data_IF_725480389048
#
_entry.id   IF_725480389048
#
_cell.length_a   1.000
_cell.length_b   1.000
_cell.length_c   1.000
_cell.angle_alpha   90.00
_cell.angle_beta   90.00
_cell.angle_gamma   90.00
#
_symmetry.space_group_name_H-M   'P 1'
#
loop_
_entity.id
_entity.type
_entity.pdbx_description
1 polymer ?
#
# COMPACT_ATOMS: atom_id res chain seq x y z
N UNK A 1 37.91 -81.51 35.95
CA UNK A 1 36.12 -80.48 35.83
C UNK A 1 36.51 -79.13 35.20
N UNK A 2 35.51 -78.94 33.61
CA UNK A 2 34.32 -78.92 33.62
C UNK A 2 33.70 -77.95 32.80
N UNK A 3 33.31 -78.36 31.68
CA UNK A 3 32.33 -77.68 30.48
C UNK A 3 32.52 -76.17 30.65
N UNK A 4 32.25 -75.21 29.37
CA UNK A 4 31.58 -75.70 28.20
C UNK A 4 31.80 -74.77 27.05
N UNK A 5 31.66 -75.73 25.61
CA UNK A 5 31.29 -75.00 24.64
C UNK A 5 30.32 -74.33 24.22
N UNK A 6 30.67 -72.73 23.71
CA UNK A 6 28.95 -72.16 23.59
C UNK A 6 29.15 -72.44 21.92
N UNK A 7 27.72 -72.97 21.48
CA UNK A 7 28.03 -73.01 20.16
C UNK A 7 27.72 -71.50 19.94
N UNK A 8 27.95 -71.20 18.89
CA UNK A 8 27.77 -69.96 17.86
C UNK A 8 26.28 -70.24 16.78
N UNK A 9 25.24 -69.66 17.62
CA UNK A 9 24.16 -69.77 16.82
C UNK A 9 24.56 -69.25 15.10
N UNK A 10 24.58 -69.86 14.55
CA UNK A 10 24.43 -69.33 13.24
C UNK A 10 23.04 -68.76 12.71
N UNK A 11 23.06 -67.20 12.24
CA UNK A 11 21.47 -66.46 11.69
C UNK A 11 21.71 -66.55 10.42
N UNK A 12 22.66 -67.19 9.83
CA UNK A 12 22.68 -67.25 8.13
C UNK A 12 21.60 -68.31 7.59
N UNK A 13 20.80 -69.36 8.16
CA UNK A 13 20.00 -70.05 7.87
C UNK A 13 18.91 -69.85 8.11
N UNK A 14 18.39 -68.59 8.68
CA UNK A 14 16.91 -68.35 9.10
C UNK A 14 15.91 -67.60 7.73
N UNK A 15 16.53 -67.30 6.42
CA UNK A 15 15.85 -66.93 5.65
C UNK A 15 15.90 -67.27 4.21
N UNK A 16 14.88 -68.59 4.24
CA UNK A 16 15.66 -68.52 2.46
C UNK A 16 14.76 -67.62 1.64
N UNK A 17 15.22 -66.89 0.67
CA UNK A 17 14.66 -65.56 0.07
C UNK A 17 13.37 -65.54 0.06
N UNK A 18 12.80 -66.72 -0.24
CA UNK A 18 11.27 -67.11 -0.40
C UNK A 18 10.93 -66.76 1.12
N UNK A 19 11.39 -66.86 2.16
CA UNK A 19 10.59 -66.66 3.29
C UNK A 19 10.78 -64.91 3.23
N UNK A 20 12.18 -64.47 3.54
CA UNK A 20 12.25 -63.14 3.61
C UNK A 20 11.42 -62.42 2.98
N UNK A 21 11.03 -62.22 1.52
CA UNK A 21 10.18 -61.87 0.34
C UNK A 21 8.41 -62.28 0.89
N UNK A 22 8.12 -63.45 1.53
CA UNK A 22 6.73 -63.79 2.32
C UNK A 22 6.31 -62.97 3.56
N UNK A 23 7.97 -62.37 4.37
CA UNK A 23 7.27 -61.64 5.39
C UNK A 23 7.23 -60.25 5.11
N UNK A 24 8.15 -59.85 4.01
CA UNK A 24 7.87 -58.60 3.42
C UNK A 24 6.59 -58.25 2.50
N UNK A 25 6.30 -59.51 2.02
CA UNK A 25 4.93 -58.76 1.17
C UNK A 25 3.73 -59.39 2.39
N UNK A 26 3.56 -60.02 3.73
CA UNK A 26 2.69 -60.07 4.45
C UNK A 26 2.50 -58.89 5.75
N UNK A 27 4.16 -57.73 5.96
CA UNK A 27 4.23 -57.04 6.52
C UNK A 27 3.51 -55.73 5.59
N UNK A 28 3.82 -55.78 4.11
CA UNK A 28 3.23 -54.92 3.17
C UNK A 28 1.74 -54.90 3.01
N UNK A 29 1.03 -56.12 3.14
CA UNK A 29 -0.10 -57.08 3.07
C UNK A 29 -1.03 -56.20 3.97
N UNK A 30 -0.49 -56.46 5.44
CA UNK A 30 -0.66 -56.34 6.38
C UNK A 30 -1.11 -54.71 6.71
N UNK A 31 0.22 -54.10 6.54
CA UNK A 31 0.01 -52.24 6.62
C UNK A 31 -0.82 -51.94 5.42
N UNK A 32 -1.10 -52.83 3.91
CA UNK A 32 -1.84 -52.62 3.34
C UNK A 32 -2.97 -52.58 3.51
N UNK A 33 -3.77 -53.49 4.59
CA UNK A 33 -5.19 -53.65 4.77
C UNK A 33 -5.52 -53.57 5.98
N UNK A 34 -4.70 -52.57 6.63
CA UNK A 34 -4.82 -51.50 7.86
C UNK A 34 -4.75 -50.03 7.07
N UNK A 35 -3.89 -50.00 6.94
CA UNK A 35 -4.32 -48.71 5.72
C UNK A 35 -5.74 -48.88 4.91
N UNK A 36 -6.30 -49.77 4.34
CA UNK A 36 -7.19 -49.62 4.04
C UNK A 36 -8.70 -49.86 4.96
N UNK A 37 -8.44 -50.26 6.08
CA UNK A 37 -9.33 -50.49 7.29
C UNK A 37 -9.49 -48.64 7.77
N UNK A 38 -7.95 -47.98 7.29
CA UNK A 38 -8.26 -46.65 7.85
C UNK A 38 -8.72 -45.53 6.69
N UNK A 39 -8.48 -46.09 5.46
CA UNK A 39 -9.34 -45.53 4.37
C UNK A 39 -10.82 -46.38 4.29
N UNK A 40 -11.27 -46.87 5.06
CA UNK A 40 -12.62 -47.12 4.66
C UNK A 40 -13.67 -46.64 5.70
N UNK A 41 -12.82 -46.38 6.77
CA UNK A 41 -13.53 -45.55 8.10
C UNK A 41 -13.42 -43.49 7.42
N UNK A 42 -12.36 -43.96 6.65
CA UNK A 42 -12.25 -42.29 5.92
C UNK A 42 -12.98 -42.19 4.61
N UNK A 43 -13.86 -43.42 3.67
CA UNK A 43 -14.49 -43.32 2.89
C UNK A 43 -15.86 -43.14 3.49
N UNK A 44 -16.34 -43.40 4.84
CA UNK A 44 -17.79 -43.26 5.27
C UNK A 44 -18.06 -41.91 5.35
N UNK A 45 -17.28 -40.78 4.59
CA UNK A 45 -17.17 -39.99 4.45
C UNK A 45 -16.86 -38.52 5.10
N UNK A 46 -17.07 -38.85 6.21
CA UNK A 46 -16.95 -37.77 7.37
C UNK A 46 -15.82 -37.25 7.97
N UNK A 47 -14.50 -37.77 8.24
CA UNK A 47 -12.75 -37.43 8.42
C UNK A 47 -12.14 -36.79 7.36
N UNK A 48 -11.04 -36.18 7.82
CA UNK A 48 -9.99 -35.85 7.01
C UNK A 48 -9.01 -36.72 6.87
N UNK A 49 -8.51 -37.18 5.76
CA UNK A 49 -7.28 -37.95 5.44
C UNK A 49 -6.44 -37.59 6.38
N UNK A 50 -5.77 -38.81 6.65
CA UNK A 50 -4.53 -38.63 7.40
C UNK A 50 -3.37 -38.11 6.79
N UNK A 51 -2.54 -37.58 7.08
CA UNK A 51 -1.40 -36.86 6.52
C UNK A 51 -1.47 -34.83 6.45
N UNK A 52 -2.80 -34.78 6.35
CA UNK A 52 -2.99 -33.64 6.13
C UNK A 52 -2.76 -32.86 7.58
N UNK A 53 -2.42 -31.32 7.15
CA UNK A 53 -1.84 -30.60 8.11
C UNK A 53 -2.80 -29.36 7.80
N UNK A 54 -2.28 -28.21 9.36
CA UNK A 54 -2.20 -26.78 8.74
C UNK A 54 -1.10 -26.36 9.32
N UNK A 55 -0.34 -25.73 8.58
CA UNK A 55 1.15 -25.50 8.95
C UNK A 55 1.19 -26.56 9.18
N UNK A 56 1.71 -26.34 10.42
CA UNK A 56 2.89 -27.91 11.64
C UNK A 56 1.37 -28.45 12.10
N UNK A 57 0.33 -28.13 12.88
CA UNK A 57 -0.48 -29.24 13.37
C UNK A 57 -1.28 -29.96 12.30
N UNK A 58 -1.18 -31.27 12.43
CA UNK A 58 -1.80 -32.23 12.42
C UNK A 58 -3.13 -32.00 12.38
N UNK A 59 -4.19 -32.14 11.12
CA UNK A 59 -5.69 -32.03 11.34
C UNK A 59 -6.61 -33.19 10.50
N UNK A 60 -5.91 -34.54 10.03
CA UNK A 60 -6.16 -35.05 9.41
C UNK A 60 -6.94 -36.50 10.91
N UNK A 61 -7.75 -36.79 10.20
CA UNK A 61 -8.67 -37.74 11.33
C UNK A 61 -9.55 -36.89 11.95
N UNK A 62 -9.70 -35.60 12.05
CA UNK A 62 -11.05 -34.98 12.58
C UNK A 62 -12.28 -34.51 11.73
N UNK A 63 -13.29 -34.64 12.37
CA UNK A 63 -14.21 -34.54 11.35
C UNK A 63 -15.00 -33.05 11.03
N UNK A 64 -15.72 -32.72 10.23
CA UNK A 64 -16.07 -31.46 9.49
C UNK A 64 -16.74 -30.64 10.77
N UNK A 65 -17.04 -30.76 11.47
CA UNK A 65 -17.87 -29.70 12.98
C UNK A 65 -15.93 -29.80 13.52
N UNK A 66 -15.49 -30.55 14.35
CA UNK A 66 -13.95 -30.27 14.61
C UNK A 66 -12.83 -29.30 13.88
N UNK A 67 -13.32 -29.54 12.59
CA UNK A 67 -12.35 -29.13 11.82
C UNK A 67 -12.62 -27.21 11.35
N UNK A 68 -14.07 -27.30 11.73
CA UNK A 68 -14.97 -25.98 11.51
C UNK A 68 -14.16 -25.08 12.47
N UNK A 69 -14.22 -25.89 13.59
CA UNK A 69 -14.36 -25.04 14.96
C UNK A 69 -12.53 -25.11 15.47
N UNK A 70 -11.47 -25.66 14.61
CA UNK A 70 -10.46 -25.63 14.78
C UNK A 70 -10.08 -24.66 14.13
N UNK A 71 -10.87 -24.08 12.62
CA UNK A 71 -10.35 -22.65 11.72
C UNK A 71 -11.11 -21.67 12.44
N UNK A 72 -11.78 -21.69 12.84
CA UNK A 72 -12.55 -20.89 13.74
C UNK A 72 -11.67 -20.37 14.70
N UNK A 73 -11.06 -21.21 15.84
CA UNK A 73 -10.51 -20.59 16.87
C UNK A 73 -8.89 -20.30 16.22
N UNK A 74 -8.82 -20.48 15.11
CA UNK A 74 -7.47 -19.79 14.47
C UNK A 74 -7.93 -18.46 13.85
N UNK A 75 -8.90 -18.28 12.87
CA UNK A 75 -9.14 -17.28 12.28
C UNK A 75 -9.51 -15.98 13.91
N UNK A 76 -10.50 -16.30 15.27
CA UNK A 76 -10.69 -15.39 16.34
C UNK A 76 -9.20 -14.71 16.78
N UNK A 77 -8.18 -15.67 16.53
CA UNK A 77 -6.64 -14.86 16.71
C UNK A 77 -5.99 -14.28 16.16
N UNK A 78 -6.13 -14.58 14.88
CA UNK A 78 -5.58 -13.79 13.89
C UNK A 78 -6.26 -12.85 12.71
N UNK A 79 -7.90 -12.82 12.92
CA UNK A 79 -8.25 -11.57 12.47
C UNK A 79 -8.32 -10.73 13.52
N UNK A 80 -7.32 -9.60 13.59
CA UNK A 80 -7.09 -8.56 14.31
C UNK A 80 -6.88 -7.23 13.76
N UNK A 81 -6.71 -6.28 14.40
CA UNK A 81 -7.16 -4.59 14.00
C UNK A 81 -5.13 -4.57 13.03
N UNK A 82 -5.51 -3.47 11.94
CA UNK A 82 -4.02 -3.03 11.66
C UNK A 82 -4.08 -1.87 12.28
N UNK A 83 -2.84 -1.51 12.27
CA UNK A 83 -1.99 -0.45 13.38
C UNK A 83 -1.21 0.12 12.12
N UNK A 84 -1.27 1.67 12.26
CA UNK A 84 -0.26 2.30 11.07
C UNK A 84 0.23 3.48 12.03
N UNK A 85 1.63 3.85 12.49
CA UNK A 85 2.18 5.12 12.81
C UNK A 85 2.77 6.10 12.15
N UNK A 86 2.37 6.97 12.50
CA UNK A 86 3.05 8.40 11.75
C UNK A 86 3.65 9.73 12.99
N UNK A 87 4.62 9.91 13.13
CA UNK A 87 4.92 10.80 13.93
C UNK A 87 4.58 11.06 15.08
N UNK A 88 4.20 9.55 15.92
CA UNK A 88 4.05 9.49 17.47
C UNK A 88 1.99 9.43 17.43
N UNK A 89 1.60 9.59 16.08
CA UNK A 89 -0.14 9.16 16.02
C UNK A 89 0.51 7.83 15.40
N UNK A 90 -1.03 7.11 16.11
CA UNK A 90 -1.60 5.58 15.38
C UNK A 90 -2.87 5.82 14.78
N UNK A 91 -2.77 5.19 14.17
CA UNK A 91 -3.94 4.88 12.52
C UNK A 91 -4.54 3.38 13.26
N UNK A 92 -5.60 2.76 13.20
CA UNK A 92 -6.56 1.83 13.09
C UNK A 92 -7.44 1.77 11.89
N UNK A 93 -7.60 0.34 11.60
CA UNK A 93 -8.27 0.09 10.81
C UNK A 93 -9.05 -1.32 11.20
N UNK A 94 -9.84 -1.52 11.62
CA UNK A 94 -10.32 -2.65 11.64
C UNK A 94 -10.73 -3.35 10.94
N UNK A 95 -10.93 -4.96 11.26
CA UNK A 95 -11.15 -5.89 10.10
C UNK A 95 -12.88 -5.93 9.86
N UNK A 96 -13.98 -5.08 10.22
CA UNK A 96 -15.24 -4.51 10.10
C UNK A 96 -15.46 -3.27 9.44
N UNK A 97 -14.47 -2.73 9.33
CA UNK A 97 -13.91 -1.36 8.20
C UNK A 97 -13.25 -2.01 6.52
N UNK A 98 -13.04 -3.07 6.32
CA UNK A 98 -12.68 -3.76 5.29
C UNK A 98 -13.44 -4.59 4.76
N UNK A 99 -14.66 -5.24 5.53
CA UNK A 99 -15.15 -6.54 5.85
C UNK A 99 -14.32 -7.69 5.49
N UNK A 100 -13.62 -7.87 6.30
CA UNK A 100 -12.11 -8.87 6.12
C UNK A 100 -13.05 -10.38 7.23
N UNK A 101 -12.78 -11.58 6.71
CA UNK A 101 -13.62 -12.72 6.76
C UNK A 101 -12.82 -13.69 6.65
N UNK A 102 -12.29 -14.59 7.65
CA UNK A 102 -11.92 -15.54 7.14
C UNK A 102 -12.65 -17.13 6.30
N UNK A 103 -12.20 -17.41 5.57
CA UNK A 103 -12.80 -18.56 4.40
C UNK A 103 -12.84 -19.98 5.08
N UNK A 104 -13.33 -19.80 6.55
CA UNK A 104 -13.76 -21.19 7.13
C UNK A 104 -14.01 -22.14 6.21
N UNK A 105 -15.31 -22.37 6.13
CA UNK A 105 -16.23 -23.13 5.28
C UNK A 105 -14.89 -23.89 3.69
N UNK A 106 -14.11 -23.11 3.10
CA UNK A 106 -13.47 -23.27 2.12
C UNK A 106 -12.47 -23.91 2.77
N UNK A 107 -11.81 -23.13 3.34
CA UNK A 107 -10.42 -24.03 4.30
C UNK A 107 -10.32 -25.52 4.48
N UNK A 108 -11.92 -25.62 5.52
CA UNK A 108 -12.67 -27.03 5.77
C UNK A 108 -12.72 -27.99 4.60
N UNK A 109 -13.59 -27.21 3.30
CA UNK A 109 -14.03 -28.12 2.59
C UNK A 109 -12.59 -28.26 1.28
N UNK A 110 -11.32 -27.60 1.82
CA UNK A 110 -10.09 -27.96 0.73
C UNK A 110 -9.04 -29.06 1.75
N UNK A 111 -10.08 -29.12 3.35
CA UNK A 111 -9.01 -30.15 3.62
C UNK A 111 -9.71 -31.79 3.23
N UNK A 112 -11.23 -31.43 3.42
CA UNK A 112 -11.88 -32.56 2.98
C UNK A 112 -11.58 -32.91 1.71
N UNK A 113 -11.67 -32.53 0.94
CA UNK A 113 -11.96 -32.78 -0.63
C UNK A 113 -10.90 -33.86 -0.89
N UNK A 114 -9.84 -33.49 -0.13
CA UNK A 114 -8.52 -34.28 -0.51
C UNK A 114 -8.17 -35.64 -0.39
N UNK A 115 -7.85 -36.21 -2.08
CA UNK A 115 -7.98 -37.98 -2.18
C UNK A 115 -9.71 -38.17 -2.06
N UNK A 116 -10.42 -37.41 -2.23
CA UNK A 116 -12.29 -38.10 -3.08
C UNK A 116 -12.61 -37.47 -4.21
N UNK A 117 -11.88 -36.65 -4.75
CA UNK A 117 -12.23 -36.06 -6.22
C UNK A 117 -11.83 -36.98 -7.14
N UNK A 118 -11.17 -38.28 -7.54
CA UNK A 118 -11.02 -39.16 -9.05
C UNK A 118 -11.73 -40.14 -8.56
N UNK A 119 -11.06 -41.34 -9.20
CA UNK A 119 -11.32 -43.04 -9.26
C UNK A 119 -11.00 -43.32 -7.96
N UNK A 120 -11.69 -44.68 -7.41
CA UNK A 120 -11.18 -45.53 -6.23
C UNK A 120 -9.55 -45.63 -5.99
N UNK A 121 -8.87 -46.00 -7.26
CA UNK A 121 -7.53 -46.56 -7.16
C UNK A 121 -6.90 -45.26 -7.01
N UNK A 122 -6.83 -43.92 -7.77
CA UNK A 122 -6.29 -42.87 -8.26
C UNK A 122 -6.19 -42.01 -6.05
N UNK A 123 -7.58 -42.01 -5.33
CA UNK A 123 -7.92 -41.60 -4.66
C UNK A 123 -6.97 -42.28 -3.22
N UNK A 124 -6.86 -43.71 -3.64
CA UNK A 124 -6.71 -44.51 -2.45
C UNK A 124 -4.57 -44.18 -2.58
N UNK A 125 -4.35 -44.15 -3.56
CA UNK A 125 -2.68 -43.21 -4.36
C UNK A 125 -2.27 -41.92 -3.55
N UNK A 126 -3.54 -40.70 -3.81
CA UNK A 126 -3.53 -39.56 -3.18
C UNK A 126 -3.39 -39.58 -1.74
N UNK A 127 -3.83 -40.44 -1.18
CA UNK A 127 -4.10 -40.73 0.60
C UNK A 127 -3.12 -41.28 1.25
N UNK A 128 -2.39 -42.32 0.50
CA UNK A 128 -1.10 -42.77 1.10
C UNK A 128 0.00 -41.95 1.26
N UNK A 129 0.00 -40.87 -0.47
CA UNK A 129 0.93 -39.97 -0.45
C UNK A 129 0.81 -38.87 0.65
N UNK A 130 -0.32 -38.37 0.99
CA UNK A 130 -0.60 -37.62 2.13
C UNK A 130 -0.42 -38.25 3.13
N UNK A 131 -0.46 -39.51 3.54
CA UNK A 131 0.24 -40.00 5.05
C UNK A 131 1.54 -40.08 5.26
N UNK A 132 2.55 -39.98 3.97
CA UNK A 132 3.72 -40.20 3.78
C UNK A 132 4.51 -38.88 3.65
N UNK A 133 3.84 -37.82 2.94
CA UNK A 133 3.99 -36.48 2.49
C UNK A 133 4.17 -35.47 3.11
N UNK A 134 2.57 -35.94 3.73
CA UNK A 134 1.80 -34.63 4.29
C UNK A 134 1.34 -33.83 3.26
N UNK A 135 -0.13 -33.11 3.28
CA UNK A 135 0.01 -31.77 2.84
C UNK A 135 -1.01 -30.97 3.54
N UNK A 136 -0.31 -29.67 3.37
CA UNK A 136 -0.71 -28.11 4.07
C UNK A 136 -2.01 -27.62 3.50
N UNK A 137 -3.17 -27.20 4.05
CA UNK A 137 -4.17 -26.78 4.30
C UNK A 137 -4.00 -24.98 4.03
N UNK A 138 -4.33 -24.18 3.85
CA UNK A 138 -4.31 -22.81 4.23
C UNK A 138 -5.58 -22.29 4.11
N UNK A 139 -5.51 -21.48 5.19
CA UNK A 139 -7.16 -20.24 5.83
C UNK A 139 -6.72 -19.33 5.13
N UNK A 140 -7.44 -19.36 3.95
CA UNK A 140 -7.70 -17.83 3.09
C UNK A 140 -8.36 -16.51 3.80
N UNK A 141 -8.61 -15.50 3.57
CA UNK A 141 -9.29 -14.63 3.89
C UNK A 141 -9.78 -14.03 2.88
N UNK A 142 -10.97 -13.32 2.80
CA UNK A 142 -11.46 -11.90 1.89
C UNK A 142 -11.86 -10.82 2.47
N UNK A 143 -11.71 -9.68 1.68
CA UNK A 143 -11.71 -8.67 2.08
C UNK A 143 -12.37 -7.93 0.89
N UNK A 144 -12.57 -6.43 1.39
CA UNK A 144 -13.28 -5.58 0.65
C UNK A 144 -11.98 -4.18 0.12
N UNK A 145 -11.28 -4.63 -0.85
CA UNK A 145 -10.35 -3.46 -1.21
C UNK A 145 -10.58 -2.12 -1.61
N UNK A 146 -11.89 -2.05 -1.76
CA UNK A 146 -12.58 -0.44 -2.40
C UNK A 146 -12.78 0.45 -0.91
N UNK A 147 -12.55 -0.61 0.53
CA UNK A 147 -12.93 -0.31 1.89
C UNK A 147 -11.35 0.41 2.49
N UNK A 148 -10.37 -0.73 1.46
CA UNK A 148 -9.24 -0.43 2.59
C UNK A 148 -8.54 1.11 1.83
N UNK A 149 -8.91 1.05 0.52
CA UNK A 149 -8.13 2.08 -0.41
C UNK A 149 -9.07 3.55 0.29
N UNK A 150 -10.11 3.73 0.69
CA UNK A 150 -10.73 4.25 1.64
C UNK A 150 -10.17 5.04 2.52
N UNK A 151 -10.39 4.06 3.55
CA UNK A 151 -9.28 3.87 4.54
C UNK A 151 -7.93 4.32 4.80
N UNK A 152 -7.07 4.25 3.36
CA UNK A 152 -5.88 4.49 3.47
C UNK A 152 -5.80 5.94 3.16
N UNK A 153 -6.72 6.29 2.49
CA UNK A 153 -6.88 7.56 2.03
C UNK A 153 -7.29 8.32 2.74
N UNK A 154 -8.13 8.19 3.91
CA UNK A 154 -8.56 9.04 5.54
C UNK A 154 -7.28 9.51 5.85
N UNK A 155 -6.38 8.22 6.01
CA UNK A 155 -5.18 8.39 6.60
C UNK A 155 -3.92 9.19 6.33
N UNK A 156 -3.98 9.33 4.57
CA UNK A 156 -3.25 10.12 3.85
C UNK A 156 -3.51 11.52 3.77
N UNK A 157 -4.94 11.51 4.18
CA UNK A 157 -5.50 12.99 4.35
C UNK A 157 -4.99 13.41 5.61
N UNK A 158 -4.62 12.72 6.42
CA UNK A 158 -4.11 13.38 8.01
C UNK A 158 -2.23 13.01 7.91
N UNK A 159 -1.64 13.10 7.17
CA UNK A 159 -0.14 12.74 6.71
C UNK A 159 -0.11 13.35 5.57
N UNK A 160 -0.58 13.56 4.66
CA UNK A 160 -0.15 14.21 3.16
C UNK A 160 -0.44 16.15 3.70
N UNK A 161 1.01 16.30 3.46
CA UNK A 161 1.81 17.85 3.37
C UNK A 161 1.39 18.23 2.19
N UNK A 162 0.63 19.73 1.48
CA UNK A 162 1.15 20.04 0.46
C UNK A 162 2.67 21.05 0.48
N UNK A 163 3.74 21.17 -0.82
CA UNK A 163 4.76 21.56 -0.28
C UNK A 163 4.84 23.52 -0.38
N UNK A 164 5.25 23.96 0.30
CA UNK A 164 5.51 25.01 0.56
C UNK A 164 6.47 25.86 -0.04
N UNK A 165 6.10 26.63 -1.31
CA UNK A 165 7.19 27.47 -1.71
C UNK A 165 8.25 28.52 -0.99
N UNK A 166 9.71 28.53 -1.01
CA UNK A 166 10.14 29.45 -0.71
C UNK A 166 9.77 30.84 -1.13
N UNK A 167 10.26 31.80 -0.26
CA UNK A 167 9.42 33.10 -0.89
C UNK A 167 10.63 34.51 -0.58
N UNK A 168 10.70 35.41 -1.44
CA UNK A 168 11.17 36.56 -1.14
C UNK A 168 10.45 37.93 -1.20
N UNK A 169 10.65 38.50 -0.21
CA UNK A 169 10.02 39.51 0.00
C UNK A 169 10.98 40.87 0.42
N UNK A 170 10.52 41.87 -0.23
CA UNK A 170 11.10 43.43 -0.36
C UNK A 170 10.67 44.51 0.35
N UNK A 171 11.45 45.20 1.40
CA UNK A 171 10.84 45.67 2.52
C UNK A 171 10.69 47.00 2.10
N UNK A 172 10.17 48.00 2.70
CA UNK A 172 9.77 49.19 2.09
C UNK A 172 11.40 50.10 2.52
N UNK A 173 11.94 49.82 3.38
CA UNK A 173 13.55 49.99 3.64
C UNK A 173 14.21 49.58 2.79
N UNK A 174 13.70 49.07 2.40
CA UNK A 174 15.26 47.88 0.93
C UNK A 174 15.59 46.66 1.68
N UNK A 175 15.36 46.63 2.19
CA UNK A 175 15.53 45.03 3.04
C UNK A 175 15.21 44.00 2.61
N UNK A 176 15.71 42.58 2.07
CA UNK A 176 15.36 41.57 1.48
C UNK A 176 15.34 40.58 2.69
N UNK A 177 13.89 40.15 2.64
CA UNK A 177 13.19 39.09 4.13
C UNK A 177 13.36 37.64 3.08
N UNK A 178 13.99 36.86 3.27
CA UNK A 178 13.65 35.33 2.76
C UNK A 178 12.70 34.52 3.58
N UNK A 179 12.06 33.95 3.39
CA UNK A 179 11.13 32.83 3.81
C UNK A 179 11.51 31.22 3.42
N UNK A 180 12.40 30.38 3.92
CA UNK A 180 12.21 29.28 3.71
C UNK A 180 11.00 28.06 3.41
N UNK A 181 11.53 27.56 2.20
CA UNK A 181 10.45 26.85 1.48
C UNK A 181 10.14 25.84 2.27
N UNK A 182 8.69 25.43 2.50
CA UNK A 182 8.80 23.35 3.30
C UNK A 182 7.94 22.36 2.31
N UNK A 183 9.30 21.23 3.14
CA UNK A 183 8.96 20.27 2.33
C UNK A 183 7.57 19.49 2.22
N UNK A 184 6.61 18.89 1.26
CA UNK A 184 5.83 18.40 1.63
C UNK A 184 6.23 16.91 2.08
N UNK A 185 4.47 16.40 2.44
CA UNK A 185 4.24 14.69 2.12
C UNK A 185 3.72 14.27 1.54
N UNK A 186 3.62 13.27 0.70
CA UNK A 186 2.74 12.37 0.60
C UNK A 186 3.03 10.68 0.29
N UNK A 187 1.55 10.43 1.09
CA UNK A 187 1.64 8.69 1.31
C UNK A 187 1.26 8.50 0.16
N UNK A 188 2.01 7.02 -0.37
CA UNK A 188 1.51 6.16 -1.42
C UNK A 188 1.01 5.25 -0.64
N UNK A 189 -0.41 5.31 -0.69
CA UNK A 189 -1.59 4.32 -0.32
C UNK A 189 -1.81 3.12 -1.39
N UNK A 190 -1.16 3.33 -2.01
CA UNK A 190 -1.20 2.29 -3.49
C UNK A 190 -0.24 0.89 -3.07
N UNK A 191 0.80 1.45 -2.73
CA UNK A 191 2.11 0.82 -2.28
C UNK A 191 1.78 -0.18 -0.92
N UNK A 192 1.28 0.66 0.26
CA UNK A 192 0.83 0.15 1.53
C UNK A 192 -0.45 -0.60 1.04
N UNK A 193 -1.54 -0.57 0.36
CA UNK A 193 -2.34 -1.74 -0.26
C UNK A 193 -1.90 -2.72 -0.91
N UNK A 194 -1.02 -2.77 -1.92
CA UNK A 194 -0.10 -3.79 -2.73
C UNK A 194 0.52 -4.63 -1.09
N UNK A 195 1.26 -4.02 -0.44
CA UNK A 195 1.97 -5.00 0.52
C UNK A 195 0.76 -5.86 1.70
N UNK A 196 -0.01 -4.82 1.96
CA UNK A 196 -0.92 -5.82 2.53
C UNK A 196 -1.92 -6.37 2.03
N UNK A 197 -2.00 -7.02 0.85
CA UNK A 197 -2.38 -7.97 0.02
C UNK A 197 -2.15 -9.51 0.35
N UNK A 198 -1.11 -9.77 0.22
CA UNK A 198 -0.65 -11.16 0.71
C UNK A 198 -1.11 -11.29 2.37
N UNK A 199 -0.77 -10.44 3.41
CA UNK A 199 -0.86 -11.00 5.03
C UNK A 199 -2.26 -10.90 4.78
N UNK A 200 -3.49 -9.86 4.24
CA UNK A 200 -5.18 -9.71 4.17
C UNK A 200 -5.39 -11.60 3.88
N UNK A 201 -4.80 -11.82 2.24
CA UNK A 201 -5.38 -12.84 1.54
C UNK A 201 -5.24 -13.90 2.28
N UNK A 202 -3.80 -14.36 2.90
CA UNK A 202 -3.21 -15.45 4.03
C UNK A 202 -3.72 -15.50 5.61
N UNK A 203 -4.69 -14.48 5.64
CA UNK A 203 -4.83 -14.23 6.99
C UNK A 203 -3.26 -14.12 7.70
N UNK A 204 -2.35 -13.68 8.00
CA UNK A 204 -1.30 -13.17 8.30
C UNK A 204 -0.86 -12.02 8.61
N UNK A 205 -1.69 -11.49 9.66
CA UNK A 205 -1.71 -10.06 9.55
C UNK A 205 -0.24 -9.19 10.42
N UNK A 206 0.47 -8.64 10.03
CA UNK A 206 1.02 -8.15 11.36
C UNK A 206 0.56 -7.73 12.68
N UNK A 207 1.42 -8.34 13.69
CA UNK A 207 0.78 -8.02 14.93
C UNK A 207 1.58 -6.50 15.43
N UNK A 208 2.66 -6.00 14.45
CA UNK A 208 2.83 -4.68 15.15
C UNK A 208 2.18 -3.59 14.37
N UNK A 209 2.55 -2.06 14.73
CA UNK A 209 2.10 -1.17 13.78
C UNK A 209 3.03 -0.67 12.74
N UNK A 210 2.62 -1.02 11.66
CA UNK A 210 3.29 -0.44 10.22
C UNK A 210 3.64 1.00 10.03
N UNK A 211 4.86 1.51 9.87
CA UNK A 211 5.28 3.01 10.35
C UNK A 211 5.17 3.18 8.41
N UNK A 212 4.77 4.79 8.97
CA UNK A 212 4.11 4.94 7.80
C UNK A 212 5.56 5.66 7.29
N UNK A 213 5.69 5.76 6.02
CA UNK A 213 7.08 6.30 5.04
C UNK A 213 6.34 7.56 3.90
N UNK A 214 5.60 8.29 4.20
CA UNK A 214 5.39 8.83 3.16
C UNK A 214 6.82 9.73 2.36
N UNK A 215 6.87 9.97 0.66
CA UNK A 215 7.74 10.70 0.09
C UNK A 215 7.86 12.28 0.49
N UNK A 216 8.74 13.06 0.43
CA UNK A 216 9.20 14.18 0.57
C UNK A 216 8.76 14.92 -1.02
N UNK A 217 7.94 15.55 -1.18
CA UNK A 217 7.49 16.49 -1.94
C UNK A 217 8.47 17.86 -2.11
N UNK A 218 9.21 17.87 -2.99
CA UNK A 218 10.10 19.18 -3.43
C UNK A 218 9.17 20.54 -3.03
N UNK A 219 9.37 21.67 -2.71
CA UNK A 219 8.57 23.13 -3.45
C UNK A 219 9.05 23.13 -4.63
N UNK A 220 8.59 23.81 -5.35
CA UNK A 220 8.79 24.16 -6.89
C UNK A 220 9.57 25.19 -6.84
N UNK A 221 9.56 26.26 -6.10
CA UNK A 221 10.86 27.28 -5.45
C UNK A 221 11.59 26.47 -3.69
N UNK A 222 12.44 26.50 -4.07
CA UNK A 222 13.05 25.50 -2.94
C UNK A 222 14.16 27.12 -2.10
N UNK A 223 14.32 26.56 -0.89
CA UNK A 223 14.88 27.32 -0.10
C UNK A 223 16.81 28.11 -0.76
N UNK A 224 17.08 26.65 -1.18
CA UNK A 224 18.17 26.95 -2.19
C UNK A 224 17.79 27.99 -3.26
N UNK A 225 16.86 28.25 -4.38
CA UNK A 225 16.62 29.08 -5.33
C UNK A 225 16.62 30.34 -4.89
N UNK A 226 16.44 30.25 -3.80
CA UNK A 226 16.53 32.08 -3.02
C UNK A 226 17.54 32.38 -2.34
N UNK A 227 18.39 31.49 -2.31
CA UNK A 227 19.72 31.73 -1.01
C UNK A 227 20.79 33.06 -1.65
N UNK A 228 20.49 32.86 -2.55
CA UNK A 228 21.66 33.97 -3.92
C UNK A 228 20.96 35.54 -4.27
N UNK A 229 19.64 35.37 -3.61
CA UNK A 229 18.98 37.00 -3.97
C UNK A 229 18.99 37.54 -2.72
N UNK A 230 20.22 38.51 -2.55
CA UNK A 230 20.44 39.30 -1.47
C UNK A 230 20.85 40.40 -1.97
N UNK A 231 20.43 41.59 -2.95
CA UNK A 231 20.51 42.47 -3.57
C UNK A 231 19.18 42.72 -4.83
N UNK A 232 19.34 44.00 -4.60
CA UNK A 232 18.50 44.97 -5.92
C UNK A 232 19.21 45.19 -6.69
N UNK A 233 19.40 44.71 -8.09
CA UNK A 233 19.90 44.78 -9.31
C UNK A 233 19.55 45.86 -9.97
N UNK A 234 18.12 46.46 -10.00
CA UNK A 234 17.07 46.88 -11.08
C UNK A 234 15.82 47.15 -9.96
N UNK A 235 15.87 49.00 -10.76
CA UNK A 235 14.31 49.14 -9.49
C UNK A 235 14.20 50.45 -10.38
N UNK A 236 12.54 50.41 -10.98
CA UNK A 236 12.26 51.40 -11.34
C UNK A 236 10.86 51.64 -10.68
N UNK A 237 10.17 52.93 -10.58
CA UNK A 237 9.25 53.60 -10.22
C UNK A 237 8.06 54.29 -11.15
N UNK A 238 6.82 54.45 -11.47
CA UNK A 238 5.88 55.08 -11.60
C UNK A 238 4.97 55.53 -11.04
N UNK A 239 4.34 56.68 -10.85
CA UNK A 239 2.99 56.69 -9.89
C UNK A 239 2.19 57.10 -10.65
N UNK A 240 0.91 57.05 -9.95
CA UNK A 240 -0.31 56.79 -10.50
C UNK A 240 -1.55 56.90 -9.58
N UNK A 241 -2.67 57.72 -9.88
CA UNK A 241 -3.76 58.78 -8.89
C UNK A 241 -4.75 57.24 -8.55
N UNK A 242 -5.41 57.54 -7.32
CA UNK A 242 -6.47 56.91 -6.79
C UNK A 242 -7.75 57.31 -8.46
N UNK A 243 -8.48 56.03 -8.27
CA UNK A 243 -9.67 55.89 -9.09
C UNK A 243 -9.59 54.78 -10.03
N UNK A 244 -10.26 54.25 -10.94
CA UNK A 244 -10.59 53.34 -12.03
C UNK A 244 -9.52 52.88 -12.18
N UNK A 245 -8.80 53.63 -13.33
CA UNK A 245 -7.33 53.40 -13.37
C UNK A 245 -6.41 53.12 -12.39
N UNK A 246 -6.40 53.50 -11.04
CA UNK A 246 -5.49 53.17 -10.33
C UNK A 246 -5.73 52.03 -9.55
N UNK A 247 -6.80 51.49 -9.61
CA UNK A 247 -7.14 50.38 -8.87
C UNK A 247 -6.87 49.14 -10.10
N UNK A 248 -6.94 48.84 -10.86
CA UNK A 248 -6.43 48.68 -12.50
C UNK A 248 -5.23 48.19 -12.59
N UNK A 249 -4.19 49.27 -11.96
CA UNK A 249 -2.88 49.68 -11.89
C UNK A 249 -2.41 48.33 -10.21
N UNK A 250 -2.74 48.59 -9.76
CA UNK A 250 -2.65 47.58 -8.46
C UNK A 250 -3.29 46.49 -8.61
N UNK A 251 -4.59 46.17 -9.25
CA UNK A 251 -4.49 44.83 -9.26
C UNK A 251 -3.82 44.17 -10.47
N UNK A 252 -3.43 44.66 -11.23
CA UNK A 252 -2.13 44.14 -12.77
C UNK A 252 -0.44 43.94 -11.49
N UNK A 253 -0.71 45.15 -10.79
CA UNK A 253 1.06 45.24 -9.87
C UNK A 253 1.04 44.13 -9.15
N UNK A 254 -0.15 43.50 -8.25
CA UNK A 254 -0.13 42.57 -7.43
C UNK A 254 -0.12 41.27 -8.09
N UNK A 255 -0.82 40.89 -9.22
CA UNK A 255 -0.51 39.44 -9.86
C UNK A 255 0.76 39.53 -9.92
N UNK A 256 1.63 40.60 -10.35
CA UNK A 256 3.10 40.34 -10.69
C UNK A 256 4.25 40.31 -9.73
N UNK A 257 3.70 40.36 -7.99
CA UNK A 257 4.57 40.77 -7.29
C UNK A 257 4.68 39.38 -6.87
N UNK A 258 5.98 39.55 -6.00
CA UNK A 258 6.64 38.18 -5.57
C UNK A 258 7.00 36.95 -5.85
N UNK A 259 6.89 37.56 -7.44
CA UNK A 259 7.18 36.43 -8.61
C UNK A 259 8.54 35.82 -8.52
N UNK A 260 8.88 34.70 -8.24
CA UNK A 260 10.27 34.13 -8.86
C UNK A 260 10.15 33.46 -9.80
N UNK A 261 11.71 33.78 -10.38
CA UNK A 261 11.04 33.34 -12.39
C UNK A 261 12.66 32.50 -11.90
N UNK A 262 12.94 31.07 -12.48
CA UNK A 262 14.56 30.76 -12.42
C UNK A 262 15.01 31.37 -13.65
N UNK A 263 16.23 30.45 -13.86
CA UNK A 263 17.47 30.40 -15.14
C UNK A 263 16.72 30.07 -15.63
N UNK A 264 16.45 30.59 -16.83
CA UNK A 264 15.69 30.26 -18.39
C UNK A 264 14.40 29.55 -18.02
N UNK A 265 14.15 30.54 -17.46
CA UNK A 265 12.48 30.32 -17.83
C UNK A 265 11.65 31.93 -18.13
N UNK A 266 10.71 31.56 -19.29
CA UNK A 266 10.44 33.08 -19.40
C UNK A 266 9.22 32.86 -18.68
N UNK A 267 9.16 34.49 -17.78
CA UNK A 267 7.95 35.03 -17.44
C UNK A 267 7.02 35.90 -18.82
N UNK A 268 5.86 35.56 -18.48
CA UNK A 268 4.93 36.13 -19.25
C UNK A 268 4.00 37.17 -18.57
N UNK A 269 3.89 38.16 -19.08
CA UNK A 269 2.87 39.70 -18.02
C UNK A 269 1.92 39.05 -18.31
N UNK A 270 1.73 38.88 -19.92
CA UNK A 270 -0.12 39.07 -19.69
C UNK A 270 -1.20 37.58 -19.03
N UNK A 271 -0.15 36.51 -19.37
CA UNK A 271 -0.54 34.97 -18.83
C UNK A 271 -0.27 35.20 -17.24
N UNK A 272 0.36 35.85 -16.90
CA UNK A 272 0.47 36.20 -15.18
C UNK A 272 -0.59 37.26 -14.70
N UNK A 273 -1.11 38.47 -15.51
CA UNK A 273 -1.98 39.51 -14.90
C UNK A 273 -3.41 39.05 -15.65
N UNK A 274 -3.37 38.36 -16.40
CA UNK A 274 -4.83 37.78 -17.27
C UNK A 274 -5.58 38.61 -18.18
N UNK A 275 -6.90 38.09 -18.03
CA UNK A 275 -7.59 38.62 -19.25
C UNK A 275 -8.19 39.63 -18.72
N UNK A 276 -8.12 41.24 -19.07
CA UNK A 276 -9.07 42.15 -18.22
C UNK A 276 -10.37 42.50 -18.54
N UNK A 277 -11.19 41.30 -17.36
CA UNK A 277 -12.17 41.78 -17.52
C UNK A 277 -13.53 42.38 -15.88
N UNK A 278 -14.29 42.50 -16.17
CA UNK A 278 -15.33 43.20 -15.33
C UNK A 278 -15.06 41.77 -14.14
N UNK A 279 -15.46 40.90 -14.19
CA UNK A 279 -15.60 39.92 -13.33
C UNK A 279 -13.94 39.36 -12.86
N UNK A 280 -13.15 39.39 -12.77
CA UNK A 280 -11.71 39.54 -12.66
C UNK A 280 -11.53 40.64 -11.64
N UNK A 281 -12.27 41.63 -11.92
CA UNK A 281 -12.13 42.98 -10.69
C UNK A 281 -11.85 44.20 -11.37
N UNK A 282 -11.38 44.07 -13.32
CA UNK A 282 -11.17 45.38 -13.74
C UNK A 282 -12.27 45.86 -13.90
N UNK A 283 -11.49 47.54 -13.76
CA UNK A 283 -12.77 48.63 -14.13
C UNK A 283 -12.49 49.10 -15.90
N UNK A 284 -13.27 50.01 -15.97
CA UNK A 284 -13.49 51.01 -17.33
C UNK A 284 -12.01 51.95 -17.17
N UNK A 285 -11.66 52.40 -17.83
CA UNK A 285 -11.15 53.30 -18.29
C UNK A 285 -10.14 53.45 -19.47
N UNK A 286 -9.72 54.71 -19.89
CA UNK A 286 -8.64 55.15 -20.61
C UNK A 286 -8.09 53.92 -21.15
N UNK A 287 -7.54 53.61 -22.32
CA UNK A 287 -7.02 53.25 -23.35
C UNK A 287 -6.73 53.29 -24.30
N UNK A 288 -5.49 52.82 -25.42
CA UNK A 288 -5.27 53.27 -26.93
C UNK A 288 -5.53 52.29 -27.58
N UNK A 289 -6.21 52.19 -28.58
CA UNK A 289 -6.35 51.32 -29.27
C UNK A 289 -6.23 51.90 -30.85
N UNK A 290 -5.28 51.11 -31.57
CA UNK A 290 -4.93 51.30 -32.57
C UNK A 290 -4.65 52.57 -32.91
N UNK A 291 -3.43 53.37 -31.97
CA UNK A 291 -3.25 54.41 -31.72
C UNK A 291 -4.42 55.89 -31.52
N UNK A 292 -6.01 55.33 -30.85
CA UNK A 292 -6.41 56.31 -30.72
C UNK A 292 -7.33 56.32 -29.41
N UNK A 293 -6.90 57.15 -28.47
CA UNK A 293 -7.75 57.45 -27.10
C UNK A 293 -9.40 56.19 -27.34
N UNK A 294 -9.66 55.44 -26.46
CA UNK A 294 -11.05 54.55 -26.03
C UNK A 294 -11.17 54.18 -24.57
N UNK A 295 -12.44 53.83 -24.10
CA UNK A 295 -12.04 53.54 -22.87
C UNK A 295 -12.58 51.76 -23.14
N UNK A 296 -11.72 51.15 -21.75
CA UNK A 296 -11.93 49.74 -21.91
C UNK A 296 -11.49 49.13 -20.16
N UNK A 297 -12.09 47.87 -20.05
CA UNK A 297 -11.73 47.18 -19.07
C UNK A 297 -9.84 47.46 -18.90
N UNK A 298 -9.47 47.46 -17.73
CA UNK A 298 -8.06 47.12 -17.68
C UNK A 298 -7.00 48.52 -18.01
N UNK A 299 -7.55 49.50 -18.45
CA UNK A 299 -6.76 50.82 -18.57
C UNK A 299 -5.88 50.89 -17.14
N UNK A 300 -5.04 51.27 -17.62
CA UNK A 300 -3.50 51.75 -17.14
C UNK A 300 -2.97 50.13 -16.66
N UNK A 301 -3.07 48.92 -17.09
CA UNK A 301 -2.21 47.36 -17.11
C UNK A 301 -1.00 47.97 -17.59
N UNK A 302 -0.59 48.63 -19.15
CA UNK A 302 0.45 48.62 -19.70
C UNK A 302 1.18 49.82 -19.10
N UNK A 303 1.10 50.34 -18.33
CA UNK A 303 1.75 50.79 -17.49
C UNK A 303 2.69 50.51 -16.43
N UNK A 304 2.42 49.49 -16.23
CA UNK A 304 2.64 48.07 -15.14
C UNK A 304 3.91 47.10 -15.84
N UNK A 305 3.50 46.80 -17.08
CA UNK A 305 4.49 45.83 -18.01
C UNK A 305 5.16 47.05 -17.87
N UNK A 306 5.33 48.43 -18.67
CA UNK A 306 6.26 49.49 -18.93
C UNK A 306 7.08 49.64 -17.66
N UNK A 307 7.17 49.36 -16.19
CA UNK A 307 7.32 49.81 -14.91
C UNK A 307 8.14 48.63 -15.14
N UNK A 308 7.89 47.40 -15.31
CA UNK A 308 8.58 46.33 -15.12
C UNK A 308 9.66 46.33 -15.63
N UNK A 309 9.70 46.29 -17.14
CA UNK A 309 10.51 46.60 -18.59
C UNK A 309 11.80 46.99 -17.94
N UNK A 310 11.24 48.33 -17.35
CA UNK A 310 12.49 49.13 -17.02
C UNK A 310 13.23 49.17 -15.66
N UNK A 311 13.12 47.88 -15.27
CA UNK A 311 13.53 47.16 -14.12
C UNK A 311 14.05 46.43 -13.99
N UNK A 312 14.16 45.33 -15.44
CA UNK A 312 14.58 44.29 -15.07
C UNK A 312 15.84 44.06 -16.78
#
# INVERSE_FOLDING_TARGET
MENSEVQKFNIKNLLSTKSAAAIIASTVAIVGVGALGVSSSIADGNKIVLGVRFENQPIGGLDKVTAEKFFANIAAKRVHELKFRYEGEEFVITPEEINLTAQIDKATQDAFSFGRGGSTISNFNDQIRCLLNGRSVQLAAQYDSTLLDEKLNEIAAKVNRDPVNAVVELSSDGAIQKFPGVIGKKLNTQEIAENLKAPLTTLNLPSGAIDLVPEDIQPFITTEDIAEIDSVLGSFSTYYYPGDRGDNIWLAANAISNKIVKPSWTFSFNDTVGERTWDAGYKVAGVIINGRPAEDYGGGVCQVSSTLYNAV
#
